data_IF_871851296580
#
_entry.id   IF_871851296580
#
_cell.length_a   1.000
_cell.length_b   1.000
_cell.length_c   1.000
_cell.angle_alpha   90.00
_cell.angle_beta   90.00
_cell.angle_gamma   90.00
#
_symmetry.space_group_name_H-M   'P 1'
#
loop_
_entity.id
_entity.type
_entity.pdbx_description
1 polymer ?
#
# COMPACT_ATOMS: atom_id res chain seq x y z
N UNK A 1 1.75 -0.19 17.98
CA UNK A 1 0.84 1.28 17.92
C UNK A 1 0.91 1.24 16.35
N UNK A 2 1.11 2.86 15.84
CA UNK A 2 0.85 2.90 14.62
C UNK A 2 2.21 2.80 13.39
N UNK A 3 2.94 3.29 14.54
CA UNK A 3 4.29 2.83 13.40
C UNK A 3 4.73 1.39 13.54
N UNK A 4 4.69 0.88 14.27
CA UNK A 4 4.50 -0.70 13.97
C UNK A 4 3.67 -1.48 12.82
N UNK A 5 2.36 -0.98 13.24
CA UNK A 5 1.19 -1.57 12.07
C UNK A 5 2.23 -0.89 10.32
N UNK A 6 2.13 0.01 10.29
CA UNK A 6 2.86 0.72 9.01
C UNK A 6 4.38 0.01 8.58
N UNK A 7 4.97 -0.68 9.89
CA UNK A 7 6.04 -1.22 9.25
C UNK A 7 6.14 -2.43 8.84
N UNK A 8 5.21 -3.41 9.48
CA UNK A 8 4.88 -4.40 9.04
C UNK A 8 3.86 -4.97 7.94
N UNK A 9 3.32 -3.69 7.82
CA UNK A 9 2.33 -3.67 6.44
C UNK A 9 3.38 -3.37 5.44
N UNK A 10 4.52 -2.87 5.30
CA UNK A 10 5.43 -2.02 4.46
C UNK A 10 6.05 -3.26 3.69
N UNK A 11 6.67 -4.34 5.07
CA UNK A 11 7.44 -5.42 5.12
C UNK A 11 7.00 -6.17 3.95
N UNK A 12 5.24 -6.66 4.26
CA UNK A 12 4.77 -7.54 3.37
C UNK A 12 4.87 -6.94 1.56
N UNK A 13 4.65 -5.49 1.53
CA UNK A 13 4.21 -4.94 0.62
C UNK A 13 5.51 -4.96 -0.44
N UNK A 14 6.59 -5.09 0.27
CA UNK A 14 8.29 -5.11 -0.32
C UNK A 14 8.49 -6.52 -0.89
N UNK A 15 8.01 -7.70 0.00
CA UNK A 15 7.82 -9.00 0.08
C UNK A 15 7.36 -9.21 -1.19
N UNK A 16 6.09 -8.93 -1.37
CA UNK A 16 4.85 -9.00 -2.44
C UNK A 16 6.10 -8.93 -3.55
N UNK A 17 6.37 -7.19 -3.63
CA UNK A 17 7.07 -7.15 -4.81
C UNK A 17 7.98 -7.50 -5.18
N UNK A 18 9.26 -8.19 -4.72
CA UNK A 18 10.14 -9.16 -4.61
C UNK A 18 9.64 -10.21 -5.14
N UNK A 19 8.83 -11.25 -4.91
CA UNK A 19 8.26 -12.44 -4.88
C UNK A 19 7.46 -11.94 -6.67
N UNK A 20 6.97 -11.26 -7.00
CA UNK A 20 6.44 -11.26 -8.40
C UNK A 20 7.71 -10.27 -9.13
N UNK A 21 8.91 -10.23 -8.62
CA UNK A 21 9.98 -9.80 -9.71
C UNK A 21 9.66 -8.21 -10.14
N UNK A 22 9.01 -7.64 -9.62
CA UNK A 22 8.72 -6.29 -9.76
C UNK A 22 9.95 -5.43 -9.08
N UNK A 23 10.58 -5.74 -8.32
CA UNK A 23 11.49 -4.69 -7.88
C UNK A 23 12.32 -3.73 -8.34
N UNK A 24 12.55 -4.43 -9.55
CA UNK A 24 13.60 -3.28 -10.84
C UNK A 24 13.07 -2.67 -11.55
N UNK A 25 11.59 -2.87 -11.21
CA UNK A 25 11.01 -2.18 -12.51
C UNK A 25 10.30 -0.91 -11.90
N UNK A 26 10.11 -0.80 -10.58
CA UNK A 26 9.32 0.19 -9.49
C UNK A 26 10.48 0.96 -8.71
N UNK A 27 10.69 2.61 -9.18
CA UNK A 27 11.47 3.46 -8.56
C UNK A 27 11.35 3.51 -7.23
N UNK A 28 10.22 3.78 -6.82
CA UNK A 28 9.66 3.60 -5.36
C UNK A 28 8.61 3.30 -5.40
N UNK A 29 8.37 2.51 -4.09
CA UNK A 29 7.34 1.92 -3.16
C UNK A 29 7.27 2.11 -1.72
N UNK A 30 5.68 2.38 -1.60
CA UNK A 30 5.53 2.36 0.47
C UNK A 30 4.41 2.18 0.78
N UNK A 31 3.89 1.90 1.82
CA UNK A 31 2.61 1.72 2.29
C UNK A 31 2.15 3.04 3.31
N UNK A 32 1.75 4.37 3.36
CA UNK A 32 1.33 5.03 4.06
C UNK A 32 -0.14 4.69 5.05
N UNK A 33 -0.31 5.17 6.44
CA UNK A 33 -1.65 4.80 7.35
C UNK A 33 -2.05 6.15 6.53
N UNK A 34 -3.28 6.19 6.29
CA UNK A 34 -3.92 7.17 6.08
C UNK A 34 -4.73 7.53 7.74
N UNK A 35 -5.07 8.72 7.76
CA UNK A 35 -5.29 9.52 9.52
C UNK A 35 -6.95 9.68 9.88
N UNK A 36 -7.65 7.92 9.38
CA UNK A 36 -8.89 8.00 9.36
C UNK A 36 -8.96 6.47 9.82
N UNK A 37 -10.25 6.18 10.27
CA UNK A 37 -10.26 4.70 10.83
C UNK A 37 -11.71 4.48 9.92
N UNK A 38 -11.76 3.36 9.49
CA UNK A 38 -12.49 2.58 8.83
C UNK A 38 -13.63 1.63 9.13
N UNK A 39 -14.93 1.38 9.13
CA UNK A 39 -15.26 0.30 9.55
C UNK A 39 -15.36 -0.94 8.41
N UNK A 40 -14.85 -2.47 9.09
CA UNK A 40 -14.73 -3.81 8.08
C UNK A 40 -15.50 -4.68 9.39
N UNK A 41 -15.57 -5.42 8.72
CA UNK A 41 -15.64 -6.90 8.98
C UNK A 41 -14.92 -8.03 8.69
N UNK A 42 -15.28 -8.58 10.07
CA UNK A 42 -13.36 -9.77 10.20
C UNK A 42 -14.15 -10.89 10.94
N UNK A 43 -14.58 -12.06 10.91
CA UNK A 43 -15.04 -13.01 11.39
C UNK A 43 -16.98 -12.84 11.79
N UNK A 44 -17.19 -13.03 12.62
CA UNK A 44 -18.51 -12.28 12.82
C UNK A 44 -18.71 -11.00 13.43
N UNK A 45 -17.52 -10.15 13.89
CA UNK A 45 -17.60 -9.00 13.88
C UNK A 45 -17.14 -8.10 13.32
N UNK A 46 -17.68 -7.11 13.59
CA UNK A 46 -17.36 -5.18 13.27
C UNK A 46 -16.53 -4.78 13.71
N UNK A 47 -15.16 -4.42 13.15
CA UNK A 47 -13.85 -3.34 13.50
C UNK A 47 -13.97 -2.34 12.72
N UNK A 48 -13.03 -1.47 13.49
CA UNK A 48 -12.69 -0.08 13.49
C UNK A 48 -11.52 0.13 13.31
N UNK A 49 -10.51 -0.02 12.56
CA UNK A 49 -9.49 0.39 11.80
C UNK A 49 -8.91 1.09 11.26
N UNK A 50 -7.57 0.92 11.07
CA UNK A 50 -7.38 2.05 10.02
C UNK A 50 -7.34 1.90 8.26
N UNK A 51 -7.23 2.22 7.81
CA UNK A 51 -7.23 2.37 5.97
C UNK A 51 -5.71 2.54 6.04
N UNK A 52 -4.87 1.66 4.62
CA UNK A 52 -3.54 2.36 4.17
C UNK A 52 -3.54 1.93 2.67
N UNK A 53 -2.57 3.02 2.20
CA UNK A 53 -2.68 3.23 0.83
C UNK A 53 -1.27 2.87 0.19
N UNK A 54 -1.25 2.03 -0.87
CA UNK A 54 -0.38 1.01 -1.47
C UNK A 54 0.59 2.04 -2.25
N UNK A 55 1.92 2.56 -2.72
CA UNK A 55 2.06 3.22 -3.10
C UNK A 55 3.07 3.01 -4.24
N UNK A 56 3.39 2.87 -5.33
CA UNK A 56 4.55 2.71 -6.54
C UNK A 56 4.35 3.49 -7.80
N UNK A 57 5.71 3.88 -7.55
CA UNK A 57 5.89 4.98 -9.07
C UNK A 57 7.46 4.72 -9.74
N UNK A 58 7.08 4.95 -10.97
CA UNK A 58 8.34 5.03 -11.91
C UNK A 58 8.52 6.04 -12.18
N UNK A 59 9.77 6.43 -12.24
CA UNK A 59 9.93 7.92 -12.68
C UNK A 59 11.99 8.14 -13.12
N UNK A 60 12.48 9.10 -13.98
CA UNK A 60 13.26 9.19 -15.07
C UNK A 60 14.26 10.06 -13.99
N UNK A 61 13.62 11.05 -13.60
CA UNK A 61 14.30 12.51 -13.12
C UNK A 61 13.74 13.16 -11.69
N UNK A 62 12.78 11.92 -11.44
CA UNK A 62 11.82 12.38 -9.92
C UNK A 62 11.17 13.65 -9.94
N UNK A 63 11.49 14.46 -11.03
CA UNK A 63 10.21 15.72 -11.22
C UNK A 63 8.84 15.08 -11.37
N UNK A 64 9.25 14.08 -12.83
CA UNK A 64 7.78 13.39 -13.17
C UNK A 64 7.74 12.32 -12.21
N UNK A 65 7.00 11.38 -12.39
CA UNK A 65 6.47 10.22 -11.90
C UNK A 65 5.19 9.89 -12.39
N UNK A 66 5.23 8.62 -12.45
CA UNK A 66 4.03 8.07 -13.39
C UNK A 66 3.51 6.81 -11.70
N UNK A 67 1.98 6.42 -11.78
CA UNK A 67 2.01 5.27 -11.22
C UNK A 67 2.36 4.08 -11.44
N UNK A 68 2.91 3.05 -10.91
CA UNK A 68 3.16 1.78 -12.00
C UNK A 68 1.71 1.44 -11.85
N UNK A 69 1.52 0.62 -12.81
CA UNK A 69 -0.04 -0.23 -13.24
C UNK A 69 0.44 -1.46 -12.46
N UNK A 70 0.12 -1.79 -11.27
CA UNK A 70 0.33 -3.52 -10.43
C UNK A 70 -1.33 -3.96 -10.89
N UNK A 71 -1.01 -5.11 -11.60
CA UNK A 71 -2.16 -6.03 -11.62
C UNK A 71 -3.32 -6.13 -10.66
N UNK A 72 -4.55 -6.56 -10.92
CA UNK A 72 -5.46 -6.80 -9.90
C UNK A 72 -4.88 -7.81 -8.84
N UNK A 73 -4.80 -8.89 -9.76
CA UNK A 73 -4.47 -10.14 -9.06
C UNK A 73 -3.46 -9.85 -7.35
N UNK A 74 -2.06 -9.23 -8.28
CA UNK A 74 -0.84 -8.56 -7.33
C UNK A 74 -1.91 -7.74 -6.28
N UNK A 75 -2.87 -6.96 -6.63
CA UNK A 75 -2.98 -5.75 -5.43
C UNK A 75 -4.27 -6.49 -4.27
N UNK A 76 -5.06 -7.66 -5.32
CA UNK A 76 -5.73 -8.50 -4.14
C UNK A 76 -4.85 -9.32 -3.39
N UNK A 77 -3.90 -10.25 -3.97
CA UNK A 77 -2.72 -11.01 -2.89
C UNK A 77 -2.47 -10.14 -1.96
N UNK A 78 -1.80 -9.01 -2.32
CA UNK A 78 -1.31 -8.11 -1.30
C UNK A 78 -2.07 -7.81 -0.33
N UNK A 79 -3.40 -6.74 -0.78
CA UNK A 79 -4.44 -6.40 0.46
C UNK A 79 -4.91 -7.77 1.22
N UNK A 80 -4.94 -8.96 0.69
CA UNK A 80 -5.46 -10.45 1.92
C UNK A 80 -4.08 -10.42 2.73
N UNK A 81 -3.03 -10.28 2.08
CA UNK A 81 -2.03 -10.73 3.45
C UNK A 81 -1.83 -9.42 4.22
N UNK A 82 -1.84 -8.40 3.99
CA UNK A 82 -1.80 -7.31 4.54
C UNK A 82 -2.83 -6.92 6.00
N UNK A 83 -3.98 -7.53 5.66
CA UNK A 83 -5.43 -7.58 6.04
C UNK A 83 -5.37 -8.99 7.21
N UNK A 84 -4.49 -9.74 6.23
CA UNK A 84 -4.95 -10.95 7.59
C UNK A 84 -3.63 -11.48 8.48
N UNK A 85 -2.88 -10.61 8.14
CA UNK A 85 -1.00 -10.50 8.76
C UNK A 85 -0.99 -9.14 9.66
N UNK A 86 -1.25 -8.18 9.47
CA UNK A 86 -1.22 -6.91 10.01
C UNK A 86 -2.17 -6.62 10.67
N UNK A 87 -2.60 -6.81 12.58
CA UNK A 87 -3.51 -6.63 12.98
C UNK A 87 -3.97 -5.34 13.23
N UNK A 88 -4.85 -4.50 12.64
CA UNK A 88 -5.18 -2.79 13.01
C UNK A 88 -5.00 -2.26 11.45
N UNK A 89 -5.90 -3.10 10.56
CA UNK A 89 -5.83 -2.34 9.27
C UNK A 89 -6.48 -3.65 8.79
N UNK A 90 -7.68 -2.77 7.97
CA UNK A 90 -9.15 -3.73 7.96
C UNK A 90 -9.33 -2.86 6.40
N UNK A 91 -8.28 -2.05 5.60
CA UNK A 91 -9.18 -1.42 4.21
C UNK A 91 -7.42 -1.20 4.03
N UNK A 92 -7.18 -1.74 2.23
CA UNK A 92 -6.29 -1.46 2.13
C UNK A 92 -6.47 -0.78 0.32
N UNK A 93 -6.03 0.16 -0.01
CA UNK A 93 -6.24 1.38 -1.18
C UNK A 93 -5.18 1.25 -1.90
N UNK A 94 -5.03 1.33 -3.53
CA UNK A 94 -4.00 1.87 -3.96
C UNK A 94 -4.14 3.31 -5.08
N UNK A 95 -3.12 3.63 -4.77
CA UNK A 95 -2.74 5.29 -5.02
C UNK A 95 -2.19 5.25 -6.63
N UNK A 96 -3.18 5.64 -7.52
CA UNK A 96 -2.85 5.84 -8.23
C UNK A 96 -2.63 7.18 -9.23
N UNK A 97 -2.22 8.18 -8.24
CA UNK A 97 -2.23 9.22 -8.85
C UNK A 97 -0.64 9.35 -9.08
N UNK A 98 -0.40 10.21 -10.59
CA UNK A 98 0.95 10.75 -11.13
C UNK A 98 1.64 12.11 -10.69
N UNK A 99 2.48 12.32 -10.78
CA UNK A 99 3.13 13.47 -10.48
C UNK A 99 3.85 14.37 -11.59
N UNK A 100 3.27 15.40 -11.68
CA UNK A 100 1.80 16.03 -11.42
C UNK A 100 0.77 15.50 -11.64
N UNK A 101 -0.08 15.66 -10.39
CA UNK A 101 -0.73 16.87 -9.85
C UNK A 101 -0.13 16.49 -8.43
N UNK A 102 -0.04 14.96 -7.89
CA UNK A 102 0.10 14.77 -6.38
C UNK A 102 1.53 14.56 -6.32
N UNK A 103 2.30 14.41 -5.34
CA UNK A 103 3.54 14.24 -5.02
C UNK A 103 3.84 12.25 -4.96
N UNK A 104 5.30 12.11 -5.11
CA UNK A 104 5.53 10.91 -4.87
C UNK A 104 5.06 9.99 -3.61
N UNK A 105 5.57 10.68 -2.66
CA UNK A 105 5.56 11.11 -0.38
C UNK A 105 4.18 11.91 -0.53
N UNK A 106 3.30 10.76 0.29
CA UNK A 106 2.07 11.40 0.61
C UNK A 106 2.34 12.82 1.89
N UNK A 107 3.35 13.18 2.52
CA UNK A 107 3.82 14.22 2.70
C UNK A 107 5.01 15.16 2.73
#
# INVERSE_FOLDING_TARGET
DKRDILRRADAIYIDQIRRHGLYDEIWQAYVAILPVRTVGVMGDGRTYDYACTLRAVTSVDGMTADYYPLDHEFLGETATRIINEVQGINRVTYDITSKPPGTIEWE
#
